data_IF_996601930528
#
_entry.id   IF_996601930528
#
_cell.length_a   1.000
_cell.length_b   1.000
_cell.length_c   1.000
_cell.angle_alpha   90.00
_cell.angle_beta   90.00
_cell.angle_gamma   90.00
#
_symmetry.space_group_name_H-M   'P 1'
#
loop_
_entity.id
_entity.type
_entity.pdbx_description
1 polymer ?
#
# COMPACT_ATOMS: atom_id res chain seq x y z
N UNK A 1 23.69 -24.36 22.61
CA UNK A 1 22.77 -23.35 23.75
C UNK A 1 23.10 -22.73 24.73
N UNK A 2 23.17 -21.65 24.24
CA UNK A 2 23.70 -20.36 25.70
C UNK A 2 23.47 -20.67 26.53
N UNK A 3 23.91 -20.45 27.91
CA UNK A 3 23.13 -20.67 29.09
C UNK A 3 22.40 -19.35 29.36
N UNK A 4 20.84 -19.73 30.13
CA UNK A 4 20.21 -18.80 30.56
C UNK A 4 20.67 -17.91 31.77
N UNK A 5 20.86 -16.50 31.60
CA UNK A 5 20.90 -15.95 32.93
C UNK A 5 20.15 -15.62 33.63
N UNK A 6 20.41 -15.89 34.90
CA UNK A 6 19.09 -15.45 35.66
C UNK A 6 19.79 -15.39 37.17
N UNK A 7 18.41 -14.29 37.88
CA UNK A 7 19.01 -13.40 39.01
C UNK A 7 18.27 -13.51 40.20
N UNK A 8 18.82 -13.83 41.36
CA UNK A 8 17.44 -13.86 42.48
C UNK A 8 17.74 -12.72 43.26
N UNK A 9 16.34 -11.50 43.13
CA UNK A 9 15.82 -10.81 43.88
C UNK A 9 15.00 -11.21 45.56
N UNK A 10 15.81 -10.90 46.25
CA UNK A 10 15.03 -10.89 47.79
C UNK A 10 13.91 -10.04 48.17
N UNK A 11 12.69 -10.20 47.94
CA UNK A 11 12.06 -9.06 48.68
C UNK A 11 11.40 -10.26 49.87
N UNK A 12 10.86 -9.69 50.49
CA UNK A 12 9.87 -9.89 52.00
C UNK A 12 9.88 -11.62 51.94
N UNK A 13 9.70 -11.57 53.26
CA UNK A 13 9.62 -13.25 53.96
C UNK A 13 8.62 -14.07 53.86
N UNK A 14 7.80 -13.71 52.45
CA UNK A 14 6.64 -14.58 52.12
C UNK A 14 6.84 -14.79 50.71
N UNK A 15 7.59 -14.27 49.64
CA UNK A 15 7.57 -13.72 48.11
C UNK A 15 8.79 -13.76 47.57
N UNK A 16 9.04 -14.70 46.37
CA UNK A 16 10.42 -14.86 45.89
C UNK A 16 10.09 -15.17 44.64
N UNK A 17 11.40 -13.83 43.97
CA UNK A 17 11.08 -13.35 42.32
C UNK A 17 12.30 -14.42 41.85
N UNK A 18 11.75 -14.77 40.99
CA UNK A 18 12.95 -15.62 39.91
C UNK A 18 13.09 -15.06 38.48
N UNK A 19 14.00 -14.26 37.83
CA UNK A 19 14.07 -13.74 36.82
C UNK A 19 14.66 -14.96 35.44
N UNK A 20 14.12 -14.87 34.47
CA UNK A 20 15.15 -15.48 33.33
C UNK A 20 14.94 -14.67 32.05
N UNK A 21 16.80 -14.49 31.89
CA UNK A 21 16.68 -13.74 30.60
C UNK A 21 17.31 -14.51 29.19
N UNK A 22 16.33 -14.32 28.24
CA UNK A 22 16.53 -14.93 26.85
C UNK A 22 17.09 -14.02 25.41
N UNK A 23 18.24 -14.52 25.19
CA UNK A 23 18.71 -13.96 24.43
C UNK A 23 18.03 -14.32 23.05
N UNK A 24 17.63 -15.10 22.80
CA UNK A 24 16.79 -15.94 21.53
C UNK A 24 15.37 -15.89 21.67
N UNK A 25 14.53 -15.91 20.96
CA UNK A 25 12.85 -16.31 20.65
C UNK A 25 11.96 -17.63 20.69
N UNK A 26 13.56 -18.70 19.99
CA UNK A 26 13.07 -19.79 20.14
C UNK A 26 13.02 -20.30 22.12
N UNK A 27 14.09 -20.21 22.24
CA UNK A 27 14.30 -20.51 23.78
C UNK A 27 13.02 -19.93 24.67
N UNK A 28 12.62 -19.04 24.40
CA UNK A 28 11.25 -18.23 24.87
C UNK A 28 10.33 -18.83 24.77
N UNK A 29 10.16 -19.26 22.90
CA UNK A 29 8.90 -19.99 22.57
C UNK A 29 9.08 -21.20 22.86
N UNK A 30 9.28 -21.34 23.56
CA UNK A 30 9.33 -23.49 24.50
C UNK A 30 9.03 -22.92 25.62
N UNK A 31 9.91 -22.38 26.40
CA UNK A 31 9.21 -21.80 27.69
C UNK A 31 7.19 -21.30 27.61
N UNK A 32 7.23 -21.02 26.59
CA UNK A 32 5.73 -20.38 26.88
C UNK A 32 5.13 -21.67 26.31
N UNK A 33 5.37 -21.89 25.38
CA UNK A 33 4.83 -23.63 25.30
C UNK A 33 4.36 -24.35 26.55
N UNK A 34 5.48 -24.09 26.83
CA UNK A 34 5.62 -25.61 28.58
C UNK A 34 5.03 -24.73 29.65
N UNK A 35 4.38 -23.38 29.80
CA UNK A 35 3.56 -22.73 30.61
C UNK A 35 2.34 -22.97 30.10
N UNK A 36 2.17 -23.18 28.95
CA UNK A 36 0.58 -23.49 28.61
C UNK A 36 0.40 -24.68 28.81
N UNK A 37 0.93 -25.88 28.31
CA UNK A 37 0.70 -27.59 28.00
C UNK A 37 1.39 -27.88 29.40
N UNK A 38 1.95 -27.28 30.26
CA UNK A 38 2.67 -28.30 31.30
C UNK A 38 2.75 -27.05 32.36
N UNK A 39 2.31 -26.59 32.91
CA UNK A 39 2.32 -25.22 33.56
C UNK A 39 2.78 -25.75 35.08
N UNK A 40 1.77 -26.75 35.80
CA UNK A 40 2.77 -26.87 37.36
C UNK A 40 3.67 -27.53 37.19
N UNK A 41 3.99 -28.24 36.29
CA UNK A 41 5.16 -29.19 35.87
C UNK A 41 6.85 -28.16 35.91
N UNK A 42 6.18 -27.21 35.48
CA UNK A 42 7.73 -26.29 35.18
C UNK A 42 7.63 -25.32 36.47
N UNK A 43 6.32 -24.94 37.25
CA UNK A 43 6.44 -24.09 38.49
C UNK A 43 7.42 -25.19 39.65
N UNK A 44 7.12 -26.61 39.48
CA UNK A 44 7.70 -27.20 40.48
C UNK A 44 9.14 -27.32 40.19
N UNK A 45 9.37 -27.73 38.87
CA UNK A 45 10.62 -28.01 38.64
C UNK A 45 11.63 -26.37 38.93
N UNK A 46 11.01 -25.64 38.52
CA UNK A 46 11.60 -23.83 39.26
C UNK A 46 11.53 -24.04 40.44
N UNK A 47 10.48 -24.52 41.58
CA UNK A 47 10.58 -24.63 42.91
C UNK A 47 12.11 -25.11 43.76
N UNK A 48 12.17 -26.47 42.74
CA UNK A 48 13.31 -27.67 43.15
C UNK A 48 14.11 -26.54 42.79
N UNK A 49 14.87 -26.20 41.66
CA UNK A 49 15.51 -26.44 41.27
C UNK A 49 16.24 -25.04 42.06
N UNK A 50 15.46 -23.70 42.24
CA UNK A 50 15.94 -22.71 43.43
C UNK A 50 15.95 -22.66 44.54
N UNK A 51 15.60 -23.90 45.14
CA UNK A 51 14.87 -24.29 46.83
C UNK A 51 13.34 -23.63 47.37
N UNK A 52 12.33 -23.73 46.78
CA UNK A 52 11.91 -22.36 47.22
C UNK A 52 10.60 -23.06 47.93
N UNK A 53 10.20 -23.28 49.13
CA UNK A 53 9.02 -23.60 49.54
C UNK A 53 7.93 -23.24 48.91
N UNK A 54 6.82 -24.45 49.59
CA UNK A 54 5.66 -24.69 48.66
C UNK A 54 4.66 -23.06 49.38
N UNK A 55 5.30 -22.67 50.66
CA UNK A 55 4.33 -21.77 51.41
C UNK A 55 4.49 -20.32 51.04
N UNK A 56 5.93 -20.49 49.84
CA UNK A 56 6.04 -18.71 49.60
C UNK A 56 5.64 -18.73 48.16
N UNK A 57 4.76 -17.33 47.63
CA UNK A 57 4.70 -16.93 46.55
C UNK A 57 5.82 -16.79 45.76
N UNK A 58 5.21 -17.50 44.26
CA UNK A 58 6.53 -17.48 43.71
C UNK A 58 5.97 -16.59 42.01
N UNK A 59 7.18 -15.86 41.84
CA UNK A 59 7.22 -14.55 40.66
C UNK A 59 8.14 -15.60 39.79
N UNK A 60 7.57 -15.45 38.68
CA UNK A 60 8.75 -15.49 37.13
C UNK A 60 8.85 -14.63 36.61
N UNK A 61 9.58 -14.26 36.50
CA UNK A 61 9.68 -13.08 35.25
C UNK A 61 10.31 -13.24 34.17
N UNK A 62 9.74 -13.68 32.84
CA UNK A 62 10.69 -13.83 31.73
C UNK A 62 11.15 -12.67 30.40
N UNK A 63 12.63 -11.94 31.00
CA UNK A 63 12.51 -10.85 30.50
C UNK A 63 13.36 -11.45 28.68
N UNK A 64 13.04 -10.78 27.50
CA UNK A 64 13.88 -11.07 26.77
C UNK A 64 15.08 -10.04 26.66
N UNK A 65 16.55 -10.37 26.31
CA UNK A 65 17.34 -9.26 25.86
C UNK A 65 17.40 -9.34 24.48
N UNK A 66 16.35 -7.92 24.35
CA UNK A 66 16.28 -7.35 22.84
C UNK A 66 17.87 -7.24 22.21
N UNK A 67 18.09 -8.39 21.12
CA UNK A 67 19.40 -8.49 20.22
C UNK A 67 19.84 -6.74 20.50
N UNK A 68 20.98 -6.36 20.02
CA UNK A 68 21.26 -4.99 19.78
C UNK A 68 21.10 -4.59 18.44
N UNK A 69 19.75 -4.30 18.42
CA UNK A 69 19.37 -4.12 16.99
C UNK A 69 20.03 -2.37 16.71
N UNK A 70 20.73 -2.54 15.51
CA UNK A 70 21.10 -0.94 14.76
C UNK A 70 20.06 -0.77 14.40
N UNK A 71 18.91 -0.19 14.86
CA UNK A 71 17.14 -0.23 13.34
C UNK A 71 17.94 1.42 13.44
N UNK A 72 18.18 1.12 12.23
CA UNK A 72 17.83 2.77 11.37
C UNK A 72 16.79 3.31 11.56
N UNK A 73 16.19 3.89 12.65
CA UNK A 73 14.85 4.30 12.29
C UNK A 73 14.88 5.96 11.78
N UNK A 74 15.89 5.51 11.45
CA UNK A 74 16.16 7.46 10.23
C UNK A 74 15.69 6.83 8.91
N UNK A 75 16.30 5.47 8.41
CA UNK A 75 15.81 5.03 7.09
C UNK A 75 14.20 4.49 7.72
N UNK A 76 13.68 3.96 8.62
CA UNK A 76 12.45 3.65 8.61
C UNK A 76 11.51 4.59 8.24
N UNK A 77 11.91 6.32 9.28
CA UNK A 77 11.31 7.07 9.27
C UNK A 77 11.29 7.89 7.47
N UNK A 78 12.26 7.41 7.00
CA UNK A 78 12.38 8.12 5.44
C UNK A 78 11.18 6.77 4.32
N UNK A 79 11.39 5.72 5.05
CA UNK A 79 10.08 4.42 4.04
C UNK A 79 9.22 5.07 4.87
N UNK A 80 8.74 4.88 5.67
CA UNK A 80 7.26 5.46 6.30
C UNK A 80 6.69 6.55 5.17
N UNK A 81 7.65 7.86 5.06
CA UNK A 81 7.40 8.78 4.56
C UNK A 81 6.56 8.68 3.03
N UNK A 82 8.07 8.24 2.35
CA UNK A 82 7.70 7.65 0.99
C UNK A 82 6.47 6.71 0.29
N UNK A 83 6.28 5.79 1.62
CA UNK A 83 5.10 4.98 1.35
C UNK A 83 3.92 5.57 1.30
N UNK A 84 3.99 6.34 2.67
CA UNK A 84 3.08 7.59 2.71
C UNK A 84 2.48 8.16 1.65
N UNK A 85 3.59 8.80 0.69
CA UNK A 85 3.51 9.50 -0.17
C UNK A 85 3.06 8.92 -1.44
N UNK A 86 3.62 7.57 -1.81
CA UNK A 86 3.05 6.50 -3.01
C UNK A 86 1.27 6.47 -2.38
N UNK A 87 1.33 6.03 -1.12
CA UNK A 87 -0.70 5.54 -0.84
C UNK A 87 -0.80 7.14 -1.04
N UNK A 88 -0.87 8.14 -1.26
CA UNK A 88 -1.89 9.08 -1.15
C UNK A 88 -1.90 9.54 -2.54
N UNK A 89 -1.23 9.64 -3.77
CA UNK A 89 -0.26 9.59 -4.80
C UNK A 89 -1.71 8.49 -5.68
N UNK A 90 -1.64 7.43 -4.79
CA UNK A 90 -2.75 6.55 -5.51
C UNK A 90 -3.84 6.46 -5.30
N UNK A 91 -4.18 6.76 -4.00
CA UNK A 91 -5.95 7.18 -3.56
C UNK A 91 -5.97 8.66 -4.29
N UNK A 92 -5.37 9.63 -5.09
CA UNK A 92 -6.02 10.56 -5.47
C UNK A 92 -5.91 10.35 -6.92
N UNK A 93 -4.98 9.59 -7.37
CA UNK A 93 -5.36 8.55 -8.81
C UNK A 93 -6.89 7.65 -8.93
N UNK A 94 -6.79 7.23 -8.04
CA UNK A 94 -8.40 6.41 -8.05
C UNK A 94 -9.47 7.27 -7.90
N UNK A 95 -9.55 8.32 -7.26
CA UNK A 95 -10.76 9.40 -6.96
C UNK A 95 -10.82 10.33 -8.23
N UNK A 96 -9.54 10.16 -8.96
CA UNK A 96 -9.82 11.07 -10.51
C UNK A 96 -10.27 10.15 -11.26
N UNK A 97 -9.39 8.53 -11.61
CA UNK A 97 -10.30 8.11 -12.09
C UNK A 97 -11.76 7.97 -12.07
N UNK A 98 -12.20 7.34 -11.42
CA UNK A 98 -13.92 7.40 -11.02
C UNK A 98 -14.55 8.89 -11.64
N UNK A 99 -14.10 9.82 -10.80
CA UNK A 99 -14.85 11.21 -11.31
C UNK A 99 -14.70 11.58 -13.12
N UNK A 100 -13.32 11.32 -13.21
CA UNK A 100 -13.34 11.49 -14.29
C UNK A 100 -13.77 10.35 -15.42
N UNK A 101 -14.46 9.53 -15.25
CA UNK A 101 -14.73 8.36 -15.87
C UNK A 101 -16.02 8.93 -16.12
N UNK A 102 -17.03 9.63 -14.39
CA UNK A 102 -18.34 9.64 -14.91
C UNK A 102 -18.52 10.86 -15.63
N UNK A 103 -17.61 11.68 -15.40
CA UNK A 103 -17.82 13.63 -16.09
C UNK A 103 -17.42 13.00 -17.57
N UNK A 104 -16.72 12.25 -17.86
CA UNK A 104 -16.30 12.17 -19.50
C UNK A 104 -17.32 10.96 -20.02
N UNK A 105 -18.15 10.48 -19.43
CA UNK A 105 -19.69 10.04 -19.84
C UNK A 105 -20.63 10.78 -19.64
N UNK A 106 -21.00 11.82 -19.07
CA UNK A 106 -21.88 13.13 -19.47
C UNK A 106 -20.97 13.94 -19.98
N UNK A 107 -19.72 13.82 -20.72
CA UNK A 107 -19.05 14.78 -21.87
C UNK A 107 -20.13 14.26 -23.35
N UNK A 108 -20.33 13.08 -22.83
CA UNK A 108 -21.23 12.60 -24.39
C UNK A 108 -22.55 13.55 -24.66
N UNK A 109 -22.95 14.34 -23.59
CA UNK A 109 -24.28 14.39 -23.82
C UNK A 109 -24.26 15.91 -23.14
N UNK A 110 -23.07 16.31 -23.10
CA UNK A 110 -22.73 18.02 -22.17
C UNK A 110 -21.74 18.41 -22.39
N UNK A 111 -21.64 19.59 -23.22
CA UNK A 111 -19.67 20.16 -23.46
C UNK A 111 -19.09 20.66 -22.06
N UNK A 112 -19.58 21.01 -21.15
CA UNK A 112 -19.30 21.52 -19.88
C UNK A 112 -18.85 20.62 -18.86
N UNK A 113 -19.56 18.78 -18.75
CA UNK A 113 -18.72 17.95 -18.59
C UNK A 113 -17.91 17.19 -19.19
N UNK A 114 -17.27 17.70 -20.32
CA UNK A 114 -16.00 17.37 -21.18
C UNK A 114 -15.08 18.51 -20.53
N UNK A 115 -15.14 19.77 -20.67
CA UNK A 115 -14.30 20.66 -19.95
C UNK A 115 -14.11 20.10 -18.57
N UNK A 116 -14.86 19.83 -17.58
CA UNK A 116 -14.32 19.64 -16.13
C UNK A 116 -13.28 17.85 -16.78
N UNK A 117 -14.03 17.04 -17.08
CA UNK A 117 -13.42 15.78 -17.67
C UNK A 117 -11.54 16.52 -18.07
N UNK A 118 -11.69 17.00 -18.84
CA UNK A 118 -10.26 17.83 -19.00
C UNK A 118 -9.60 18.02 -17.95
N UNK A 119 -10.18 19.06 -17.37
CA UNK A 119 -9.63 19.70 -16.42
C UNK A 119 -8.98 18.75 -15.55
N UNK A 120 -10.10 17.86 -14.93
CA UNK A 120 -9.44 16.52 -14.18
C UNK A 120 -8.47 15.31 -14.76
N UNK A 121 -7.89 15.25 -16.30
CA UNK A 121 -7.11 15.13 -16.55
C UNK A 121 -5.79 15.80 -16.68
N UNK A 122 -5.80 16.67 -16.70
CA UNK A 122 -4.57 17.29 -16.33
C UNK A 122 -4.25 17.06 -14.86
N UNK A 123 -4.91 17.21 -13.84
CA UNK A 123 -4.40 16.84 -12.35
C UNK A 123 -4.15 15.28 -12.94
N UNK A 124 -4.96 14.62 -13.38
CA UNK A 124 -4.26 13.40 -13.45
C UNK A 124 -2.68 12.90 -14.26
N UNK A 125 -2.56 13.63 -15.37
CA UNK A 125 -0.82 13.68 -15.32
C UNK A 125 -0.21 14.48 -14.56
N UNK A 126 -0.82 15.72 -14.04
CA UNK A 126 0.49 16.06 -13.03
C UNK A 126 1.10 14.82 -11.96
N UNK A 127 -0.13 14.21 -11.52
CA UNK A 127 0.19 13.02 -10.33
C UNK A 127 0.98 11.90 -11.09
N UNK A 128 0.71 11.41 -12.42
CA UNK A 128 0.67 10.67 -12.74
C UNK A 128 2.35 10.75 -13.06
N UNK A 129 3.02 12.13 -13.54
CA UNK A 129 4.34 11.93 -13.43
C UNK A 129 5.28 12.25 -12.54
N UNK A 130 4.56 12.61 -11.63
CA UNK A 130 4.82 12.31 -9.71
C UNK A 130 4.83 10.58 -9.38
N UNK A 131 3.90 10.04 -9.75
CA UNK A 131 4.01 8.60 -10.01
C UNK A 131 4.88 8.00 -10.28
N UNK A 132 5.73 8.48 -11.18
CA UNK A 132 6.70 7.95 -12.48
C UNK A 132 6.68 6.86 -13.69
N UNK A 133 5.14 6.32 -13.07
CA UNK A 133 4.50 5.59 -14.19
C UNK A 133 4.10 5.78 -15.47
N UNK A 134 4.91 5.77 -16.65
CA UNK A 134 4.44 5.52 -18.28
C UNK A 134 3.06 5.16 -18.76
N UNK A 135 3.02 3.90 -17.79
CA UNK A 135 1.16 3.47 -18.07
C UNK A 135 0.44 4.54 -17.62
N UNK A 136 0.55 4.63 -16.39
CA UNK A 136 -0.59 5.66 -15.94
C UNK A 136 -1.01 6.92 -16.85
N UNK A 137 0.71 7.41 -17.10
CA UNK A 137 0.91 8.36 -17.69
C UNK A 137 0.50 8.88 -19.51
N UNK A 138 0.33 7.32 -20.08
CA UNK A 138 -0.11 7.03 -21.60
C UNK A 138 -1.84 7.09 -20.93
N UNK A 139 -2.37 6.37 -20.21
CA UNK A 139 -3.83 6.16 -19.75
C UNK A 139 -4.46 7.81 -19.82
N UNK A 140 -3.47 8.45 -19.08
CA UNK A 140 -3.94 9.62 -18.85
C UNK A 140 -3.93 10.95 -20.41
N UNK A 141 -3.05 10.49 -20.82
CA UNK A 141 -3.25 10.76 -22.27
C UNK A 141 -4.44 10.45 -23.14
N UNK A 142 -4.84 9.16 -23.13
CA UNK A 142 -5.98 8.67 -23.81
C UNK A 142 -7.25 9.50 -23.25
N UNK A 143 -7.06 9.51 -22.02
CA UNK A 143 -8.29 10.14 -21.06
C UNK A 143 -8.20 11.81 -21.84
N UNK A 144 -7.30 12.79 -22.03
CA UNK A 144 -7.16 14.09 -22.91
C UNK A 144 -7.45 13.85 -24.29
N UNK A 145 -7.70 12.76 -24.94
CA UNK A 145 -7.85 12.54 -26.64
C UNK A 145 -9.33 11.93 -26.50
N UNK A 146 -10.15 11.68 -25.72
CA UNK A 146 -11.56 11.52 -25.17
C UNK A 146 -12.26 13.10 -24.89
N UNK A 147 -11.88 13.87 -24.21
CA UNK A 147 -12.13 15.02 -24.15
C UNK A 147 -12.27 15.39 -24.76
N UNK A 148 -10.96 16.23 -25.50
CA UNK A 148 -10.60 16.68 -27.03
C UNK A 148 -11.77 16.24 -27.82
N UNK A 149 -11.61 15.14 -28.42
CA UNK A 149 -13.08 14.24 -29.06
C UNK A 149 -14.22 14.56 -28.68
N UNK A 150 -14.82 14.92 -27.48
CA UNK A 150 -15.92 15.57 -27.21
C UNK A 150 -16.38 17.03 -27.24
N UNK A 151 -14.98 17.75 -27.18
CA UNK A 151 -14.98 19.13 -27.38
C UNK A 151 -15.25 20.00 -28.92
N UNK A 152 -15.13 17.97 -29.40
CA UNK A 152 -15.05 18.90 -31.15
C UNK A 152 -13.54 18.95 -31.68
N UNK A 153 -12.68 18.63 -31.20
CA UNK A 153 -11.16 18.80 -31.57
C UNK A 153 -11.36 17.20 -32.15
N UNK A 154 -11.68 16.61 -32.67
CA UNK A 154 -11.25 15.29 -33.30
C UNK A 154 -10.03 14.77 -33.87
N UNK A 155 -9.56 16.26 -34.99
CA UNK A 155 -8.10 15.82 -35.44
C UNK A 155 -7.18 15.68 -33.73
N UNK A 156 -7.09 16.45 -33.21
CA UNK A 156 -6.21 16.51 -32.08
C UNK A 156 -6.18 15.67 -31.28
N UNK A 157 -7.60 14.34 -30.97
CA UNK A 157 -7.89 13.37 -30.24
C UNK A 157 -6.94 12.12 -31.27
N UNK A 158 -7.36 12.06 -32.68
CA UNK A 158 -6.83 11.33 -33.19
C UNK A 158 -4.96 11.55 -33.27
N UNK A 159 -4.55 11.84 -33.35
CA UNK A 159 -3.09 12.59 -33.45
C UNK A 159 -2.61 11.99 -31.61
N UNK A 160 -3.05 12.65 -30.93
CA UNK A 160 -2.75 11.71 -29.52
C UNK A 160 -3.19 10.19 -29.35
N UNK A 161 -4.50 9.46 -29.88
CA UNK A 161 -4.46 8.13 -29.78
C UNK A 161 -3.15 7.64 -30.77
N UNK A 162 -2.81 8.08 -31.79
CA UNK A 162 -1.70 7.21 -32.52
C UNK A 162 -0.56 7.18 -32.14
N UNK A 163 -0.01 8.44 -31.57
CA UNK A 163 0.94 8.60 -30.56
C UNK A 163 1.15 7.89 -29.80
N UNK A 164 -0.18 7.52 -28.60
CA UNK A 164 0.11 6.81 -27.12
C UNK A 164 0.08 5.59 -28.31
N UNK A 165 -0.55 5.16 -29.29
CA UNK A 165 -0.76 3.89 -29.54
C UNK A 165 0.74 3.36 -30.30
N UNK A 166 1.37 4.28 -30.82
CA UNK A 166 2.61 3.86 -31.28
C UNK A 166 3.82 3.55 -29.97
N UNK A 167 3.63 4.46 -29.51
CA UNK A 167 4.38 4.11 -27.62
C UNK A 167 3.94 2.98 -27.78
N UNK A 168 3.13 2.85 -26.87
CA UNK A 168 2.37 1.14 -26.65
C UNK A 168 3.12 0.21 -27.34
N UNK A 169 2.90 0.49 -28.53
CA UNK A 169 3.77 -1.11 -29.55
C UNK A 169 5.18 -1.24 -29.09
N UNK A 170 6.06 -0.22 -28.70
CA UNK A 170 7.63 0.19 -28.54
C UNK A 170 7.83 -0.32 -27.43
N UNK A 171 6.79 -0.45 -26.36
CA UNK A 171 7.10 -0.57 -25.08
C UNK A 171 6.49 -1.86 -23.83
N UNK A 172 7.21 -2.47 -23.57
CA UNK A 172 6.90 -3.93 -22.83
C UNK A 172 5.68 -3.54 -21.96
N UNK A 173 4.80 -4.63 -21.00
CA UNK A 173 4.10 -4.40 -20.31
C UNK A 173 2.93 -3.44 -20.38
N UNK A 174 2.66 -3.24 -22.06
CA UNK A 174 1.89 -1.57 -22.04
C UNK A 174 0.53 -2.66 -22.75
N UNK A 175 0.11 -3.59 -22.81
CA UNK A 175 -1.36 -4.49 -23.18
C UNK A 175 -2.39 -3.80 -22.71
N UNK A 176 -2.86 -3.10 -21.61
CA UNK A 176 -3.20 -2.67 -21.03
C UNK A 176 -4.21 -0.69 -21.79
N UNK A 177 -2.74 -0.37 -22.13
CA UNK A 177 -2.80 0.75 -23.14
C UNK A 177 -3.36 0.54 -24.16
N UNK A 178 -2.83 -0.53 -25.09
CA UNK A 178 -2.98 -0.44 -26.06
C UNK A 178 -4.53 -0.98 -26.46
N UNK A 179 -5.61 -1.84 -25.29
CA UNK A 179 -6.97 -2.03 -25.12
C UNK A 179 -7.60 -0.95 -24.85
N UNK A 180 -6.91 -0.09 -24.13
CA UNK A 180 -7.72 1.41 -23.98
C UNK A 180 -7.71 2.78 -24.99
N UNK A 181 -6.53 2.17 -26.21
CA UNK A 181 -6.48 2.70 -27.49
C UNK A 181 -7.51 2.17 -27.96
N UNK A 182 -8.13 1.32 -28.17
CA UNK A 182 -9.13 0.83 -29.18
C UNK A 182 -10.16 1.35 -28.49
N UNK A 183 -10.41 0.83 -27.36
CA UNK A 183 -11.68 1.55 -26.73
C UNK A 183 -11.96 3.45 -27.03
N UNK A 184 -10.81 3.65 -27.05
CA UNK A 184 -10.74 5.40 -27.51
C UNK A 184 -10.94 5.58 -28.64
N UNK A 185 -10.47 5.07 -30.23
CA UNK A 185 -10.84 5.04 -31.23
C UNK A 185 -12.23 4.59 -31.25
N UNK A 186 -13.33 3.96 -30.87
CA UNK A 186 -14.45 3.37 -31.26
C UNK A 186 -15.24 4.53 -30.93
N UNK A 187 -15.02 5.34 -29.13
CA UNK A 187 -15.78 6.80 -29.01
C UNK A 187 -15.48 7.67 -30.33
N UNK A 188 -14.13 7.63 -30.25
CA UNK A 188 -13.95 8.86 -31.29
C UNK A 188 -14.45 8.38 -32.67
N UNK A 189 -14.80 7.25 -33.17
CA UNK A 189 -15.60 6.93 -34.39
C UNK A 189 -16.71 6.96 -33.99
N UNK A 190 -17.54 6.77 -33.07
CA UNK A 190 -18.84 7.24 -32.73
C UNK A 190 -19.50 8.77 -32.98
N UNK A 191 -17.92 9.62 -32.08
CA UNK A 191 -18.47 11.00 -32.16
C UNK A 191 -18.22 11.41 -33.77
N UNK A 192 -17.33 10.80 -34.96
CA UNK A 192 -17.47 11.46 -35.84
C UNK A 192 -18.84 10.87 -36.60
N UNK A 193 -19.19 10.10 -36.35
CA UNK A 193 -20.91 9.19 -37.03
C UNK A 193 -22.08 9.95 -36.36
N UNK A 194 -22.17 10.47 -35.15
CA UNK A 194 -23.16 11.00 -34.45
C UNK A 194 -23.10 12.85 -34.09
N UNK A 195 -21.91 12.90 -34.47
CA UNK A 195 -21.26 14.29 -33.69
C UNK A 195 -21.11 14.53 -32.30
N UNK A 196 -21.03 15.65 -31.75
CA UNK A 196 -20.87 16.03 -30.16
C UNK A 196 -22.44 16.36 -30.10
N UNK A 197 -22.13 16.23 -28.47
CA UNK A 197 -23.36 16.90 -27.29
C UNK A 197 -23.31 18.38 -27.83
N UNK A 198 -24.33 18.40 -28.32
CA UNK A 198 -25.37 20.09 -28.87
C UNK A 198 -25.26 20.58 -30.35
N UNK A 199 -24.56 19.54 -31.34
CA UNK A 199 -24.78 19.69 -32.60
C UNK A 199 -25.70 19.34 -33.42
N UNK A 200 -26.69 18.78 -32.52
CA UNK A 200 -28.13 18.63 -33.68
C UNK A 200 -29.36 19.72 -32.76
N UNK A 201 -28.77 20.74 -33.02
CA UNK A 201 -30.13 21.97 -32.80
C UNK A 201 -29.85 22.75 -33.81
#
# INVERSE_FOLDING_TARGET
MTPLTHSKETPSTSTQAVVFEFNNLEDLYGVLNLLELRREYLFSEIRAFHNIPDNNELLVDFQMKNPPHNLDIAWERRLKHLFRYMLDLEKLMWNLSTLGGAYSAMGDFNTDYAKTAAKITAHQISLAKKYGDPVILARCYLYTALAEAQLGHLTQAVSIVRAVRHWSKQNPNTDIVQRCCEGVYQKLRAIHIFGIAGSNK
#
